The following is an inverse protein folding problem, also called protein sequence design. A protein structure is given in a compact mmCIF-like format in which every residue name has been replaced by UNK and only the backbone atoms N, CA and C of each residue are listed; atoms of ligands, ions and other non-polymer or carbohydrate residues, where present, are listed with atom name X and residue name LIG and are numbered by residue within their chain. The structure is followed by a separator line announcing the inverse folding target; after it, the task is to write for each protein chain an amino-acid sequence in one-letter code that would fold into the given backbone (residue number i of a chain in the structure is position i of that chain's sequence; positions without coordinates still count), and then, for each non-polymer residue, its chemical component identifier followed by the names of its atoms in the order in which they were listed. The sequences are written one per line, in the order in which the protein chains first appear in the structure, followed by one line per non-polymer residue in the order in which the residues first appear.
data_IF_371107369100
#
_entry.id   IF_371107369100
#
_cell.length_a   1.000
_cell.length_b   1.000
_cell.length_c   1.000
_cell.angle_alpha   90.00
_cell.angle_beta   90.00
_cell.angle_gamma   90.00
#
_symmetry.space_group_name_H-M   'P 1'
#
loop_
_entity.id
_entity.type
_entity.pdbx_description
1 polymer ?
#
# COMPACT_ATOMS: atom_id res chain seq x y z
N UNK A 1 -7.96 -9.79 11.08
CA UNK A 1 -8.26 -8.53 11.23
C UNK A 1 -8.40 -8.23 9.34
N UNK A 2 -9.62 -6.99 9.59
CA UNK A 2 -9.98 -6.28 8.55
C UNK A 2 -8.94 -5.33 8.00
N UNK A 3 -8.07 -5.36 6.88
CA UNK A 3 -7.03 -4.39 6.20
C UNK A 3 -8.11 -3.11 5.59
N UNK A 4 -7.37 -2.27 5.83
CA UNK A 4 -8.17 -0.78 5.47
C UNK A 4 -7.61 -0.43 4.49
N UNK A 5 -6.65 -1.07 3.55
CA UNK A 5 -5.55 -0.50 2.57
C UNK A 5 -6.40 -1.00 1.65
N UNK A 6 -6.90 -1.17 0.86
CA UNK A 6 -7.35 -1.58 -0.76
C UNK A 6 -6.10 -1.00 -1.76
N UNK A 7 -6.24 -2.10 -3.39
CA UNK A 7 -6.07 -1.44 -4.68
C UNK A 7 -5.82 0.49 -4.74
N UNK A 8 -5.25 0.54 -5.26
CA UNK A 8 -5.18 1.49 -5.95
C UNK A 8 -5.25 3.44 -4.59
N UNK A 9 -5.10 2.91 -3.36
CA UNK A 9 -5.59 3.39 -2.03
C UNK A 9 -3.56 3.96 -2.37
N UNK A 10 -3.41 5.38 -1.62
CA UNK A 10 -2.17 6.29 -1.71
C UNK A 10 -1.67 5.74 0.18
N UNK A 11 -1.05 5.64 0.15
CA UNK A 11 -0.62 5.24 1.31
C UNK A 11 0.94 5.81 1.54
N UNK A 12 1.65 6.03 2.93
CA UNK A 12 2.70 6.62 3.36
C UNK A 12 3.38 5.71 3.96
N UNK A 13 4.96 5.41 3.27
CA UNK A 13 5.62 4.31 4.41
C UNK A 13 6.15 4.92 5.64
N UNK A 14 6.07 4.08 6.65
CA UNK A 14 6.21 5.18 7.96
C UNK A 14 7.96 4.32 8.65
N UNK A 15 7.98 3.03 8.01
CA UNK A 15 9.56 2.82 8.56
C UNK A 15 10.29 2.16 7.46
N UNK A 16 11.01 2.16 7.87
CA UNK A 16 12.49 1.42 6.83
C UNK A 16 13.13 2.38 6.10
N UNK A 17 13.84 1.97 5.14
CA UNK A 17 14.29 2.88 4.20
C UNK A 17 13.85 3.96 3.09
N UNK A 18 12.69 3.70 3.30
CA UNK A 18 11.65 4.23 2.43
C UNK A 18 10.83 4.89 3.39
N UNK A 19 11.10 5.26 4.73
CA UNK A 19 9.83 5.84 5.24
C UNK A 19 9.92 7.51 5.35
N UNK A 20 8.92 7.93 4.77
CA UNK A 20 8.23 9.01 4.19
C UNK A 20 7.68 9.38 2.90
N UNK A 21 7.97 8.38 2.31
CA UNK A 21 7.36 8.19 0.59
C UNK A 21 6.32 8.02 0.88
N UNK A 22 5.85 8.31 -0.30
CA UNK A 22 3.97 8.61 -0.20
C UNK A 22 3.98 7.88 -1.84
N UNK A 23 3.11 6.84 -2.10
CA UNK A 23 2.96 5.92 -3.31
C UNK A 23 1.45 5.17 -3.52
N UNK A 24 1.02 4.92 -4.35
CA UNK A 24 -0.11 4.60 -4.60
C UNK A 24 0.00 2.63 -4.52
N UNK A 25 -1.00 1.76 -3.97
CA UNK A 25 -1.27 0.60 -3.91
C UNK A 25 -0.99 -0.06 -5.07
N UNK A 26 -0.14 -0.91 -5.10
CA UNK A 26 -0.21 -1.76 -7.12
C UNK A 26 -1.32 -3.20 -6.40
N UNK A 27 -0.91 -3.80 -5.67
CA UNK A 27 -1.07 -5.22 -5.28
C UNK A 27 -1.29 -5.23 -3.28
N UNK A 28 -2.06 -5.69 -2.88
CA UNK A 28 -2.39 -6.56 -1.81
C UNK A 28 -2.00 -8.05 -1.56
N UNK A 29 -0.83 -8.46 -1.28
CA UNK A 29 -0.81 -9.84 -1.08
C UNK A 29 -0.74 -10.38 0.22
N UNK A 30 -2.12 -11.24 0.09
CA UNK A 30 -2.55 -12.04 1.43
C UNK A 30 -1.70 -12.13 2.07
N UNK A 31 -1.25 -12.36 3.34
CA UNK A 31 -0.57 -12.96 4.36
C UNK A 31 -1.15 -14.24 4.87
N UNK A 32 -0.28 -15.39 5.61
CA UNK A 32 -1.00 -16.52 5.96
C UNK A 32 -0.85 -16.52 7.75
N UNK A 33 -0.75 -17.96 8.31
CA UNK A 33 -0.66 -17.32 9.67
C UNK A 33 0.81 -17.70 10.39
N UNK A 34 2.06 -17.66 9.36
CA UNK A 34 3.05 -17.15 9.61
C UNK A 34 3.75 -15.98 8.59
N UNK A 35 3.20 -15.72 7.80
CA UNK A 35 3.41 -14.56 7.21
C UNK A 35 2.69 -12.76 6.86
N UNK A 36 2.65 -11.87 7.04
CA UNK A 36 2.20 -10.90 7.49
C UNK A 36 1.47 -10.54 5.83
N UNK A 37 0.60 -9.80 5.86
CA UNK A 37 -0.26 -9.44 4.74
C UNK A 37 1.00 -8.56 4.23
N UNK A 38 1.20 -8.38 3.02
CA UNK A 38 2.21 -6.83 2.10
C UNK A 38 1.64 -6.41 1.13
N UNK A 39 1.90 -5.56 0.66
CA UNK A 39 1.53 -4.18 -0.27
C UNK A 39 2.67 -3.74 -1.37
N UNK A 40 2.40 -4.11 -2.61
CA UNK A 40 2.98 -3.24 -3.40
C UNK A 40 3.17 -2.06 -3.73
N UNK A 41 3.62 -0.94 -3.90
CA UNK A 41 3.51 0.40 -4.10
C UNK A 41 4.23 0.86 -4.73
N UNK A 42 3.62 1.54 -5.85
CA UNK A 42 4.60 1.96 -6.88
C UNK A 42 5.68 3.07 -6.87
N UNK A 43 6.57 2.02 -7.65
CA UNK A 43 8.05 3.10 -7.29
C UNK A 43 8.44 3.30 -5.87
N UNK A 44 7.77 2.29 -5.01
CA UNK A 44 8.54 2.39 -3.40
C UNK A 44 9.19 1.04 -3.08
N UNK A 45 10.23 0.59 -2.69
CA UNK A 45 10.77 -0.68 -2.52
C UNK A 45 11.19 -1.29 -3.58
N UNK A 46 11.87 0.01 -4.77
CA UNK A 46 12.41 -0.82 -5.96
C UNK A 46 13.45 -1.75 -5.38
N UNK A 47 13.92 -3.11 -6.00
CA UNK A 47 14.64 -3.57 -5.74
C UNK A 47 15.49 -4.18 -7.76
N UNK A 48 16.46 -4.04 -7.63
CA UNK A 48 17.27 -4.62 -8.97
C UNK A 48 16.97 -6.37 -9.08
N UNK A 49 16.36 -6.42 -10.09
CA UNK A 49 16.28 -7.93 -10.52
C UNK A 49 16.70 -8.41 -11.81
N UNK A 50 17.97 -9.48 -11.48
CA UNK A 50 18.35 -10.61 -12.45
C UNK A 50 17.28 -11.06 -13.12
N UNK A 51 17.11 -11.03 -14.69
CA UNK A 51 16.00 -11.83 -15.46
C UNK A 51 17.10 -12.63 -16.09
N UNK A 52 16.85 -13.83 -16.33
CA UNK A 52 17.59 -14.91 -16.80
C UNK A 52 16.96 -14.97 -18.91
N UNK A 53 17.60 -14.74 -19.20
CA UNK A 53 17.50 -14.65 -20.88
C UNK A 53 16.12 -15.89 -21.23
N UNK A 54 14.95 -15.50 -21.70
CA UNK A 54 14.30 -15.99 -22.62
C UNK A 54 14.47 -15.84 -23.98
N UNK A 55 13.46 -17.12 -24.69
CA UNK A 55 13.38 -16.94 -26.63
C UNK A 55 12.58 -15.59 -26.62
N UNK A 56 11.72 -14.91 -25.59
CA UNK A 56 11.02 -13.35 -26.56
C UNK A 56 11.37 -12.89 -25.53
N UNK A 57 12.68 -12.96 -24.48
CA UNK A 57 12.97 -11.80 -23.67
C UNK A 57 14.26 -11.71 -23.79
N UNK A 58 15.59 -11.17 -23.63
CA UNK A 58 16.90 -11.43 -23.93
C UNK A 58 17.71 -11.23 -22.64
N UNK A 59 16.32 -10.87 -21.60
CA UNK A 59 16.81 -11.01 -19.76
C UNK A 59 17.68 -9.47 -19.43
N UNK A 60 18.35 -9.66 -18.82
CA UNK A 60 19.56 -8.37 -18.29
C UNK A 60 18.46 -7.62 -16.62
N UNK A 61 19.23 -6.93 -16.40
CA UNK A 61 18.34 -6.43 -15.12
C UNK A 61 17.42 -5.61 -15.40
N UNK A 62 16.62 -5.29 -14.16
CA UNK A 62 15.13 -5.03 -14.37
C UNK A 62 14.72 -4.23 -12.78
N UNK A 63 14.49 -2.90 -12.77
CA UNK A 63 14.33 -2.46 -10.82
C UNK A 63 12.49 -2.86 -10.92
N UNK A 64 12.30 -3.75 -10.38
CA UNK A 64 10.88 -3.71 -9.61
C UNK A 64 10.68 -3.51 -8.33
N UNK A 65 9.36 -3.28 -7.97
CA UNK A 65 8.89 -2.62 -6.74
C UNK A 65 8.98 -4.38 -5.89
N UNK A 66 8.70 -4.16 -4.94
CA UNK A 66 9.07 -5.41 -3.57
C UNK A 66 8.09 -5.32 -3.00
N UNK A 67 7.57 -6.23 -2.36
CA UNK A 67 6.57 -5.74 -1.34
C UNK A 67 7.09 -5.41 0.22
N UNK A 68 6.15 -4.49 0.87
CA UNK A 68 6.43 -3.80 2.33
C UNK A 68 5.18 -4.65 2.75
N UNK A 69 5.67 -5.25 4.03
CA UNK A 69 4.85 -5.43 5.08
C UNK A 69 3.60 -4.22 5.26
N UNK A 70 2.68 -4.76 5.39
CA UNK A 70 0.91 -3.69 5.65
C UNK A 70 1.37 -2.88 6.92
N UNK A 71 2.33 -3.43 8.01
CA UNK A 71 1.96 -2.46 9.13
C UNK A 71 3.27 -1.73 9.20
N UNK A 72 4.05 -1.83 7.97
CA UNK A 72 4.95 -0.25 7.53
C UNK A 72 4.22 1.14 6.91
N UNK A 73 2.68 0.69 6.88
CA UNK A 73 2.67 1.73 5.50
C UNK A 73 1.48 2.51 6.39
N UNK A 74 0.86 3.35 6.18
CA UNK A 74 -0.46 4.02 6.68
C UNK A 74 -0.94 4.74 5.64
N UNK A 75 -2.31 5.13 4.89
CA UNK A 75 -3.16 5.47 4.62
C UNK A 75 -2.86 7.37 4.40
N UNK A 76 -2.82 7.62 3.94
CA UNK A 76 -2.78 9.54 3.34
C UNK A 76 -4.19 10.10 3.79
N UNK A 77 -4.07 10.81 4.79
CA UNK A 77 -5.39 11.84 4.59
C UNK A 77 -5.10 12.36 3.52
N UNK A 78 -6.29 12.88 2.68
CA UNK A 78 -6.31 13.35 1.39
C UNK A 78 -6.47 14.85 1.21
N UNK A 79 -6.82 15.17 2.78
CA UNK A 79 -6.74 16.71 3.49
C UNK A 79 -5.34 17.49 3.54
N UNK A 80 -4.41 16.49 4.79
CA UNK A 80 -3.46 17.13 5.19
C UNK A 80 -1.69 16.57 4.41
N UNK A 81 -2.50 15.34 3.86
CA UNK A 81 -1.23 14.33 2.91
C UNK A 81 -0.05 13.70 4.33
N UNK A 82 -1.14 13.62 5.20
CA UNK A 82 -0.05 13.02 6.32
C UNK A 82 -0.67 11.58 6.82
N UNK A 83 -0.09 10.58 7.51
CA UNK A 83 -0.51 9.44 7.76
C UNK A 83 -1.17 9.52 8.50
N UNK A 84 -2.70 8.74 8.25
CA UNK A 84 -3.42 8.49 9.35
C UNK A 84 -3.91 7.15 9.26
N UNK A 85 -4.74 7.50 10.46
CA UNK A 85 -5.82 5.87 10.85
C UNK A 85 -7.23 6.34 10.17
N UNK A 86 -7.70 5.29 9.66
CA UNK A 86 -9.13 4.76 9.41
C UNK A 86 -9.67 4.64 9.78
N UNK A 87 -11.36 5.01 9.81
CA UNK A 87 -12.39 4.09 10.72
C UNK A 87 -13.51 3.55 9.44
N UNK A 88 -14.31 2.86 9.15
CA UNK A 88 -15.40 2.58 8.59
C UNK A 88 -16.76 3.22 9.36
N UNK A 89 -17.02 3.86 8.61
CA UNK A 89 -18.94 4.51 8.67
C UNK A 89 -19.79 4.30 7.95
N UNK A 90 -20.39 3.83 8.84
CA UNK A 90 -21.68 3.12 8.07
C UNK A 90 -22.86 3.97 8.15
N UNK A 91 -23.58 4.36 6.63
CA UNK A 91 -24.43 5.23 6.53
C UNK A 91 -25.47 4.73 6.79
N UNK A 92 -26.72 4.85 6.47
CA UNK A 92 -28.06 4.74 6.82
C UNK A 92 -28.65 3.99 5.74
N UNK A 93 -28.29 3.79 4.58
CA UNK A 93 -28.26 3.06 3.68
C UNK A 93 -27.45 1.41 3.70
N UNK A 94 -26.98 1.71 4.81
CA UNK A 94 -26.07 0.40 5.13
C UNK A 94 -24.88 0.26 4.29
N UNK A 95 -24.18 1.32 3.51
CA UNK A 95 -23.17 1.37 2.69
C UNK A 95 -22.39 1.90 3.87
N UNK A 96 -20.86 1.32 3.62
CA UNK A 96 -19.81 1.36 4.61
C UNK A 96 -18.64 2.50 3.88
N UNK A 97 -18.12 3.22 4.64
CA UNK A 97 -16.93 4.06 3.86
C UNK A 97 -15.97 4.50 4.49
N UNK A 98 -14.79 4.63 4.09
CA UNK A 98 -13.48 4.86 5.15
C UNK A 98 -13.26 6.09 5.20
N UNK A 99 -13.33 6.53 6.48
CA UNK A 99 -13.43 7.82 6.62
C UNK A 99 -11.73 8.36 7.67
N UNK A 100 -10.90 8.85 7.48
CA UNK A 100 -9.82 9.44 7.97
C UNK A 100 -9.94 10.20 9.08
N UNK A 101 -9.78 10.08 10.42
CA UNK A 101 -9.73 9.84 11.80
C UNK A 101 -9.24 11.37 12.43
N UNK A 102 -8.06 12.01 11.45
CA UNK A 102 -7.24 13.17 11.56
C UNK A 102 -8.37 14.13 10.91
N UNK A 103 -8.89 14.29 9.85
CA UNK A 103 -9.66 15.07 9.23
C UNK A 103 -10.90 14.63 8.88
N UNK A 104 -11.33 13.70 9.67
CA UNK A 104 -13.19 13.37 8.95
C UNK A 104 -12.97 13.18 7.78
N UNK A 105 -12.48 13.37 6.48
CA UNK A 105 -12.71 12.98 5.15
C UNK A 105 -12.74 12.08 4.78
N UNK A 106 -13.27 11.90 4.19
CA UNK A 106 -14.16 9.98 2.95
C UNK A 106 -12.78 9.93 2.13
N UNK A 107 -12.02 8.58 2.66
CA UNK A 107 -11.10 8.48 1.48
C UNK A 107 -11.91 7.43 0.44
N UNK A 108 -12.76 6.77 0.72
CA UNK A 108 -13.86 5.75 -0.05
C UNK A 108 -14.49 4.95 0.68
#
# INVERSE_FOLDING_TARGET
MKLKIKKKDKVIVISGKEKGKIGEVLELIAGDRFTPTRVLIAKINMVTKHKKPTQTDPGGLSKIEAPISVSNVMLVDPKTNKPTRVKIKIAANGDKSRVAIKSGEVIA
#
